data_IF_493944154810
#
_entry.id   IF_493944154810
#
_cell.length_a   1.000
_cell.length_b   1.000
_cell.length_c   1.000
_cell.angle_alpha   90.00
_cell.angle_beta   90.00
_cell.angle_gamma   90.00
#
_symmetry.space_group_name_H-M   'P 1'
#
loop_
_entity.id
_entity.type
_entity.pdbx_description
1 polymer ?
#
# COMPACT_ATOMS: atom_id res chain seq x y z
N UNK A 1 -12.79 47.46 -10.97
CA UNK A 1 -13.36 46.27 -10.56
C UNK A 1 -13.12 45.19 -11.24
N UNK A 2 -12.83 45.43 -12.67
CA UNK A 2 -12.29 43.73 -13.27
C UNK A 2 -11.19 43.12 -12.45
N UNK A 3 -10.01 44.10 -12.49
CA UNK A 3 -8.74 43.75 -11.80
C UNK A 3 -8.83 42.85 -10.78
N UNK A 4 -9.29 43.10 -9.75
CA UNK A 4 -10.01 42.25 -8.65
C UNK A 4 -10.55 41.37 -9.03
N UNK A 5 -11.19 40.87 -9.86
CA UNK A 5 -11.85 39.59 -10.36
C UNK A 5 -10.96 38.32 -10.78
N UNK A 6 -10.49 39.28 -11.72
CA UNK A 6 -9.01 38.35 -12.68
C UNK A 6 -8.28 37.80 -11.76
N UNK A 7 -7.78 38.55 -10.43
CA UNK A 7 -6.98 37.87 -9.35
C UNK A 7 -7.23 37.08 -8.78
N UNK A 8 -8.94 37.24 -8.24
CA UNK A 8 -9.53 35.54 -7.83
C UNK A 8 -9.86 34.60 -8.36
N UNK A 9 -10.06 35.27 -9.73
CA UNK A 9 -10.32 33.70 -10.88
C UNK A 9 -8.79 33.37 -11.36
N UNK A 10 -7.65 33.43 -10.95
CA UNK A 10 -6.04 32.83 -10.97
C UNK A 10 -6.12 32.65 -9.81
N UNK A 11 -6.45 32.39 -8.39
CA UNK A 11 -6.25 31.71 -7.56
C UNK A 11 -7.07 30.74 -7.18
N UNK A 12 -8.06 30.71 -8.00
CA UNK A 12 -9.12 29.34 -7.99
C UNK A 12 -8.41 28.37 -8.68
N UNK A 13 -7.83 29.00 -9.61
CA UNK A 13 -7.36 27.77 -10.93
C UNK A 13 -6.25 27.20 -10.60
N UNK A 14 -5.48 27.47 -9.33
CA UNK A 14 -4.52 26.83 -8.72
C UNK A 14 -5.04 25.47 -7.91
N UNK A 15 -5.29 24.83 -8.58
CA UNK A 15 -5.90 23.66 -8.35
C UNK A 15 -4.74 22.96 -7.37
N UNK A 16 -5.28 21.70 -6.71
CA UNK A 16 -4.50 21.24 -5.54
C UNK A 16 -3.70 19.88 -6.55
N UNK A 17 -2.57 20.00 -6.17
CA UNK A 17 -1.42 18.83 -6.99
C UNK A 17 -1.49 17.80 -6.41
N UNK A 18 -2.11 16.77 -6.42
CA UNK A 18 -1.95 15.56 -5.66
C UNK A 18 -0.46 15.27 -6.32
N UNK A 19 0.51 14.92 -5.52
CA UNK A 19 1.50 14.45 -5.98
C UNK A 19 1.22 12.81 -5.88
N UNK A 20 1.30 11.92 -6.94
CA UNK A 20 1.06 10.64 -6.58
C UNK A 20 2.54 10.16 -5.41
N UNK A 21 2.39 9.47 -4.59
CA UNK A 21 3.83 8.70 -3.79
C UNK A 21 3.61 7.40 -4.56
N UNK A 22 5.01 6.94 -4.57
CA UNK A 22 5.04 5.79 -4.98
C UNK A 22 4.21 4.53 -4.76
N UNK A 23 3.25 4.51 -6.07
CA UNK A 23 2.35 3.27 -5.55
C UNK A 23 3.05 1.46 -5.16
N UNK A 24 2.63 1.10 -4.54
CA UNK A 24 2.96 -0.18 -4.24
C UNK A 24 2.14 -1.15 -5.04
N UNK A 25 2.43 -2.33 -6.19
CA UNK A 25 1.20 -2.28 -6.98
C UNK A 25 1.47 -3.77 -7.06
N UNK A 26 0.98 -4.85 -6.87
CA UNK A 26 1.33 -6.28 -6.61
C UNK A 26 0.63 -6.90 -8.61
N UNK A 27 1.19 -5.92 -9.43
CA UNK A 27 1.21 -6.82 -10.50
C UNK A 27 2.13 -7.61 -11.08
N UNK A 28 2.90 -7.03 -10.66
CA UNK A 28 4.54 -7.79 -11.04
C UNK A 28 4.55 -9.34 -9.76
N UNK A 29 3.84 -9.90 -8.60
CA UNK A 29 3.97 -10.36 -7.69
C UNK A 29 2.72 -11.50 -7.96
N UNK A 30 3.52 -12.88 -7.89
CA UNK A 30 3.12 -14.16 -7.76
C UNK A 30 3.68 -15.22 -6.92
N UNK A 31 2.59 -16.20 -6.28
CA UNK A 31 2.63 -17.04 -5.69
C UNK A 31 3.83 -17.57 -6.44
N UNK A 32 4.83 -18.41 -4.98
CA UNK A 32 5.63 -19.42 -5.19
C UNK A 32 7.17 -18.01 -5.35
N UNK A 33 7.08 -16.64 -5.80
CA UNK A 33 7.99 -16.33 -6.13
C UNK A 33 8.60 -16.08 -4.90
N UNK A 34 10.66 -16.32 -5.23
CA UNK A 34 11.35 -15.68 -4.20
C UNK A 34 11.36 -14.50 -3.28
N UNK A 35 11.51 -14.54 -1.83
CA UNK A 35 11.44 -13.31 -1.02
C UNK A 35 12.30 -12.53 -2.04
N UNK A 36 13.06 -12.51 -2.58
CA UNK A 36 14.17 -11.40 -2.68
C UNK A 36 13.95 -11.01 -3.84
N UNK A 37 12.88 -11.86 -4.57
CA UNK A 37 12.60 -11.17 -5.95
C UNK A 37 11.39 -10.17 -6.00
N UNK A 38 10.53 -10.77 -5.32
CA UNK A 38 9.06 -10.20 -4.25
C UNK A 38 9.94 -8.64 -3.73
N UNK A 39 10.92 -8.71 -3.40
CA UNK A 39 11.00 -7.35 -2.73
C UNK A 39 12.02 -6.41 -3.90
N UNK A 40 12.66 -7.24 -4.66
CA UNK A 40 13.23 -6.46 -5.95
C UNK A 40 12.00 -5.72 -6.78
N UNK A 41 11.07 -6.49 -6.89
CA UNK A 41 9.52 -5.49 -7.64
C UNK A 41 8.85 -4.58 -6.54
N UNK A 42 8.97 -4.37 -5.46
CA UNK A 42 8.06 -3.84 -4.55
C UNK A 42 9.25 -2.57 -3.98
N UNK A 43 10.18 -3.00 -4.14
CA UNK A 43 11.47 -2.06 -2.94
C UNK A 43 11.44 -2.74 -1.53
N UNK A 44 11.96 -1.92 -0.83
CA UNK A 44 12.27 -2.33 0.91
C UNK A 44 11.10 -2.38 1.89
N UNK A 45 10.26 -2.71 2.32
CA UNK A 45 9.45 -3.07 3.01
C UNK A 45 9.51 -2.61 4.26
N UNK A 46 8.50 -1.43 4.32
CA UNK A 46 8.21 -0.56 5.55
C UNK A 46 8.43 -1.38 7.40
N UNK A 47 8.20 -2.84 7.37
CA UNK A 47 8.38 -3.42 8.27
C UNK A 47 8.56 -4.92 7.76
N UNK A 48 9.06 -5.86 8.38
CA UNK A 48 8.90 -6.99 8.44
C UNK A 48 8.18 -7.99 10.05
N UNK A 49 7.79 -9.01 9.63
CA UNK A 49 7.87 -9.32 11.04
C UNK A 49 7.80 -11.24 10.51
N UNK A 50 8.76 -12.02 11.56
CA UNK A 50 8.79 -12.94 11.73
C UNK A 50 9.02 -14.03 12.30
N UNK A 51 7.58 -15.35 12.05
CA UNK A 51 8.11 -16.51 13.37
C UNK A 51 8.56 -17.79 12.35
N UNK A 52 9.09 -18.41 12.76
CA UNK A 52 9.73 -20.02 12.23
C UNK A 52 9.67 -19.79 10.69
N UNK A 53 9.37 -20.68 10.00
CA UNK A 53 9.45 -20.73 8.49
C UNK A 53 8.70 -19.40 7.96
N UNK A 54 7.81 -18.74 8.70
CA UNK A 54 6.67 -17.56 8.10
C UNK A 54 7.08 -16.24 8.09
N UNK A 55 7.29 -15.67 7.03
CA UNK A 55 7.49 -14.09 7.28
C UNK A 55 6.35 -13.18 6.58
N UNK A 56 6.19 -11.99 7.31
CA UNK A 56 5.65 -11.16 6.78
C UNK A 56 5.87 -9.42 6.51
N UNK A 57 5.65 -9.80 5.30
CA UNK A 57 6.43 -7.75 4.37
C UNK A 57 5.70 -6.84 4.80
N UNK A 58 5.73 -6.04 5.25
CA UNK A 58 4.31 -5.04 5.31
C UNK A 58 4.97 -4.00 4.21
N UNK A 59 3.93 -3.39 3.46
CA UNK A 59 4.15 -2.31 2.54
C UNK A 59 3.00 -1.35 2.84
N UNK A 60 3.26 0.35 2.66
CA UNK A 60 1.82 1.32 2.71
C UNK A 60 1.97 1.83 1.47
N UNK A 61 1.10 2.47 0.81
CA UNK A 61 0.83 3.28 0.01
C UNK A 61 0.26 4.44 1.24
N UNK A 62 0.63 5.54 0.20
CA UNK A 62 0.69 6.51 1.34
C UNK A 62 0.67 7.54 -0.16
N UNK A 63 -0.37 8.43 -0.22
CA UNK A 63 -0.25 9.34 -1.00
C UNK A 63 -0.29 10.98 -0.59
N UNK A 64 0.60 11.45 -0.97
CA UNK A 64 0.89 12.90 -0.36
C UNK A 64 -0.39 14.23 -1.15
N UNK A 65 -0.81 14.41 -0.21
CA UNK A 65 -1.49 16.18 -0.86
C UNK A 65 -1.33 17.14 -0.50
N UNK A 66 -0.74 17.93 -1.64
CA UNK A 66 -0.67 19.11 -1.48
C UNK A 66 -1.70 19.84 -1.78
N UNK A 67 -2.11 20.32 -0.50
CA UNK A 67 -3.77 21.83 -0.95
C UNK A 67 -3.32 22.99 0.17
N UNK A 68 -3.92 24.22 -0.59
CA UNK A 68 -3.74 25.33 -0.21
C UNK A 68 -3.29 25.72 1.57
N UNK A 69 -3.49 24.65 1.96
CA UNK A 69 -3.61 24.75 3.79
C UNK A 69 -2.13 23.73 4.39
N UNK A 70 -1.14 23.40 3.03
CA UNK A 70 0.19 22.71 3.10
C UNK A 70 0.20 21.29 2.87
N UNK A 71 1.06 20.71 3.35
CA UNK A 71 1.28 18.92 2.83
C UNK A 71 0.44 18.06 3.82
N UNK A 72 -0.66 17.66 3.40
CA UNK A 72 -0.88 16.82 4.35
C UNK A 72 -1.09 15.29 3.94
N UNK A 73 -1.49 13.85 4.14
CA UNK A 73 -1.24 12.49 3.86
C UNK A 73 -2.72 12.70 3.87
N UNK A 74 -3.07 12.00 2.47
CA UNK A 74 -4.78 11.67 2.26
C UNK A 74 -5.08 10.35 3.41
N UNK A 75 -5.70 10.94 4.52
CA UNK A 75 -6.00 9.40 5.41
C UNK A 75 -6.53 8.24 4.84
N UNK A 76 -7.57 8.34 3.57
CA UNK A 76 -8.80 7.60 2.97
C UNK A 76 -7.56 6.78 1.91
N UNK A 77 -6.35 7.01 1.74
CA UNK A 77 -5.15 6.47 1.13
C UNK A 77 -4.32 5.55 1.45
N UNK A 78 -4.30 5.33 2.86
CA UNK A 78 -3.47 4.58 3.88
C UNK A 78 -4.24 3.07 3.37
N UNK A 79 -3.31 2.02 2.24
CA UNK A 79 -3.46 0.81 2.61
C UNK A 79 -2.18 0.44 2.75
N UNK A 80 -2.78 -0.68 4.02
CA UNK A 80 -1.84 -1.71 4.47
C UNK A 80 -1.56 -2.91 3.88
N UNK A 81 -0.63 -3.05 2.85
CA UNK A 81 -0.04 -4.03 2.34
C UNK A 81 0.28 -5.02 2.75
N UNK A 82 0.16 -6.46 2.67
CA UNK A 82 1.10 -7.78 3.20
C UNK A 82 1.44 -8.59 2.01
N UNK A 83 2.86 -8.91 2.00
CA UNK A 83 3.21 -10.15 1.45
C UNK A 83 3.30 -11.46 2.66
N UNK A 84 2.86 -12.48 2.59
CA UNK A 84 3.31 -13.59 2.87
C UNK A 84 3.80 -14.83 2.50
N UNK A 85 5.67 -15.03 3.05
CA UNK A 85 6.69 -15.69 2.29
C UNK A 85 6.69 -17.08 3.81
N UNK A 86 6.54 -18.06 3.14
CA UNK A 86 6.32 -19.34 3.44
C UNK A 86 7.70 -20.28 3.05
N UNK A 87 8.83 -20.68 4.32
CA UNK A 87 9.99 -21.10 3.45
C UNK A 87 10.75 -20.64 2.47
N UNK A 88 10.82 -19.44 3.13
CA UNK A 88 11.01 -18.23 1.35
C UNK A 88 10.44 -17.53 0.41
N UNK A 89 9.18 -18.81 0.03
CA UNK A 89 8.76 -18.07 -1.21
C UNK A 89 7.44 -17.31 -0.91
N UNK A 90 7.09 -16.85 -1.77
CA UNK A 90 5.42 -15.90 -1.56
C UNK A 90 4.45 -17.13 -1.63
N UNK A 91 3.93 -16.67 -0.23
CA UNK A 91 2.98 -17.83 -0.29
C UNK A 91 1.00 -17.18 -0.20
N UNK A 92 1.27 -15.79 -0.25
CA UNK A 92 0.28 -14.62 -0.59
C UNK A 92 0.53 -13.33 0.02
N UNK A 93 -0.66 -12.33 -1.07
CA UNK A 93 -0.04 -11.31 -0.94
C UNK A 93 -1.22 -10.10 -1.12
N UNK A 94 -1.52 -9.07 -0.53
CA UNK A 94 -2.74 -8.33 -0.51
C UNK A 94 -2.54 -7.19 0.52
N UNK A 95 -4.53 -6.83 0.24
CA UNK A 95 -4.64 -5.56 1.83
C UNK A 95 -4.60 -6.09 3.29
N UNK A 96 -3.82 -6.06 4.11
CA UNK A 96 -3.81 -6.46 5.51
C UNK A 96 -5.67 -6.95 5.97
N UNK A 97 -5.91 -7.88 6.10
CA UNK A 97 -7.21 -8.52 6.16
C UNK A 97 -8.46 -9.08 5.59
N UNK A 98 -8.27 -8.81 4.03
CA UNK A 98 -8.58 -9.57 2.83
C UNK A 98 -8.44 -11.32 2.64
N UNK A 99 -7.51 -11.27 3.91
CA UNK A 99 -7.34 -12.53 3.76
C UNK A 99 -7.97 -13.36 4.83
N UNK A 100 -9.79 -13.88 4.09
CA UNK A 100 -10.40 -14.92 4.75
C UNK A 100 -9.91 -15.96 5.19
N UNK A 101 -8.84 -16.07 5.83
CA UNK A 101 -8.15 -17.73 6.12
C UNK A 101 -9.82 -18.93 5.86
N UNK A 102 -9.73 -19.50 5.84
CA UNK A 102 -10.58 -20.38 5.31
C UNK A 102 -10.34 -21.40 6.93
N UNK A 103 -11.47 -21.48 7.56
CA UNK A 103 -11.29 -22.11 9.00
C UNK A 103 -11.00 -23.69 8.51
N UNK A 104 -9.26 -23.69 9.46
CA UNK A 104 -9.24 -25.32 9.01
C UNK A 104 -10.13 -25.89 9.93
N UNK A 105 -10.98 -26.88 8.41
CA UNK A 105 -11.92 -27.84 9.49
C UNK A 105 -11.26 -28.60 9.72
N UNK A 106 -11.45 -28.91 11.38
CA UNK A 106 -11.50 -29.47 12.59
C UNK A 106 -11.57 -30.69 12.58
N UNK A 107 -10.62 -31.85 12.68
CA UNK A 107 -11.29 -33.17 11.52
C UNK A 107 -12.04 -33.87 13.12
N UNK A 108 -13.40 -33.88 12.18
CA UNK A 108 -14.26 -34.57 12.90
C UNK A 108 -13.84 -35.96 13.45
N UNK A 109 -14.36 -35.36 14.93
CA UNK A 109 -14.03 -36.54 16.20
C UNK A 109 -14.94 -37.36 15.90
N UNK A 110 -14.84 -38.43 15.54
CA UNK A 110 -15.60 -40.04 15.47
C UNK A 110 -15.07 -40.03 16.96
#
# INVERSE_FOLDING_TARGET
MKKFFLLMAVVIFAGCITIPSKRVTFNGIKIGMSRDEAVGILGKPRRVAAKGNVEHLYYNESTLYIGIFGVGKDRKSNRDLEVKVVDGKVASFGEVGEYFEEPLEEPEKE
#
